data_IF_344688443482
#
_entry.id   IF_344688443482
#
_cell.length_a   1.000
_cell.length_b   1.000
_cell.length_c   1.000
_cell.angle_alpha   90.00
_cell.angle_beta   90.00
_cell.angle_gamma   90.00
#
_symmetry.space_group_name_H-M   'P 1'
#
loop_
_entity.id
_entity.type
_entity.pdbx_description
1 polymer ?
#
# COMPACT_ATOMS: atom_id res chain seq x y z
N UNK A 1 -32.16 -51.59 -9.03
CA UNK A 1 -31.29 -51.80 -9.74
C UNK A 1 -29.52 -51.36 -9.09
N UNK A 2 -28.52 -52.01 -9.09
CA UNK A 2 -27.42 -51.72 -8.38
C UNK A 2 -26.41 -50.55 -9.61
N UNK A 3 -26.34 -49.35 -8.90
CA UNK A 3 -25.27 -48.16 -9.63
C UNK A 3 -23.63 -49.55 -9.87
N UNK A 4 -23.18 -49.85 -10.35
CA UNK A 4 -21.84 -50.32 -11.08
C UNK A 4 -20.63 -48.99 -10.91
N UNK A 5 -20.02 -48.99 -10.10
CA UNK A 5 -18.89 -48.49 -9.53
C UNK A 5 -17.21 -48.79 -10.03
N UNK A 6 -17.21 -48.52 -11.47
CA UNK A 6 -16.39 -48.68 -12.26
C UNK A 6 -15.04 -48.10 -11.66
N UNK A 7 -14.07 -48.95 -10.45
CA UNK A 7 -12.77 -48.63 -10.44
C UNK A 7 -12.02 -48.41 -11.46
N UNK A 8 -11.43 -47.70 -12.51
CA UNK A 8 -10.28 -47.81 -13.41
C UNK A 8 -9.16 -47.82 -12.57
N UNK A 9 -8.46 -48.55 -12.74
CA UNK A 9 -6.99 -49.16 -12.34
C UNK A 9 -6.19 -48.03 -14.11
N UNK A 10 -5.40 -46.77 -13.35
CA UNK A 10 -4.38 -46.58 -14.31
C UNK A 10 -2.71 -47.34 -13.83
N UNK A 11 -2.14 -47.47 -15.34
CA UNK A 11 -0.76 -47.55 -14.47
C UNK A 11 -0.06 -46.36 -14.46
N UNK A 12 0.61 -46.00 -13.65
CA UNK A 12 1.96 -44.95 -13.44
C UNK A 12 2.32 -44.09 -14.56
N UNK A 13 1.93 -42.76 -14.76
CA UNK A 13 2.43 -41.55 -15.19
C UNK A 13 2.06 -40.82 -14.48
N UNK A 14 3.53 -39.72 -13.42
CA UNK A 14 3.02 -38.70 -12.46
C UNK A 14 2.57 -37.51 -12.97
N UNK A 15 1.55 -37.43 -13.27
CA UNK A 15 0.66 -36.34 -13.45
C UNK A 15 -0.70 -36.24 -12.41
N UNK A 16 -0.50 -34.90 -11.54
CA UNK A 16 -1.75 -34.92 -10.79
C UNK A 16 -2.83 -35.28 -11.38
N UNK A 17 -3.66 -36.50 -11.10
CA UNK A 17 -5.27 -36.96 -11.95
C UNK A 17 -6.29 -35.77 -11.20
N UNK A 18 -6.83 -35.22 -11.77
CA UNK A 18 -8.14 -34.50 -11.28
C UNK A 18 -9.34 -35.14 -11.58
N UNK A 19 -9.62 -36.56 -10.50
CA UNK A 19 -10.49 -37.23 -10.58
C UNK A 19 -11.75 -36.35 -10.30
N UNK A 20 -12.49 -36.19 -11.82
CA UNK A 20 -13.62 -35.61 -11.80
C UNK A 20 -14.74 -36.92 -11.92
N UNK A 21 -15.87 -36.89 -10.82
CA UNK A 21 -16.60 -37.85 -10.90
C UNK A 21 -17.30 -38.02 -11.51
N UNK A 22 -17.73 -37.30 -12.70
CA UNK A 22 -18.62 -37.93 -13.84
C UNK A 22 -17.81 -36.97 -14.94
N UNK A 23 -18.09 -37.89 -16.38
CA UNK A 23 -17.24 -37.28 -17.48
C UNK A 23 -18.45 -37.96 -18.57
N UNK A 24 -18.45 -37.40 -19.77
CA UNK A 24 -19.82 -38.03 -20.36
C UNK A 24 -19.09 -39.02 -21.78
N UNK A 25 -18.17 -39.03 -21.82
CA UNK A 25 -17.27 -40.06 -22.57
C UNK A 25 -15.62 -40.45 -22.19
N UNK A 26 -15.31 -41.50 -22.11
CA UNK A 26 -13.65 -41.63 -22.43
C UNK A 26 -13.57 -42.02 -23.86
N UNK A 27 -12.35 -41.10 -24.90
CA UNK A 27 -12.22 -41.55 -26.46
C UNK A 27 -11.01 -41.76 -25.85
N UNK A 28 -10.56 -42.74 -26.72
CA UNK A 28 -8.87 -43.45 -26.54
C UNK A 28 -7.60 -42.91 -25.49
N UNK A 29 -8.58 -43.53 -24.45
CA UNK A 29 -8.18 -43.49 -23.01
C UNK A 29 -8.06 -41.99 -22.67
N UNK A 30 -8.31 -41.23 -23.27
CA UNK A 30 -8.32 -39.57 -22.83
C UNK A 30 -9.72 -39.62 -22.73
N UNK A 31 -10.41 -38.89 -21.17
CA UNK A 31 -11.65 -38.21 -20.80
C UNK A 31 -11.99 -37.16 -21.44
N UNK A 32 -13.16 -37.41 -22.55
CA UNK A 32 -13.35 -35.77 -22.99
C UNK A 32 -13.83 -34.95 -22.00
N UNK A 33 -14.19 -33.53 -22.61
CA UNK A 33 -14.08 -32.43 -21.86
C UNK A 33 -15.88 -32.65 -21.15
N UNK A 34 -16.29 -32.18 -20.66
CA UNK A 34 -17.42 -32.14 -19.93
C UNK A 34 -18.26 -31.01 -20.10
N UNK A 35 -19.06 -31.06 -19.78
CA UNK A 35 -20.24 -29.72 -20.38
C UNK A 35 -20.23 -28.66 -19.01
N UNK A 36 -19.97 -27.45 -19.55
CA UNK A 36 -19.68 -26.22 -18.40
C UNK A 36 -21.06 -25.45 -17.68
N UNK A 37 -21.79 -27.11 -17.06
CA UNK A 37 -23.12 -26.30 -16.39
C UNK A 37 -23.49 -26.55 -15.11
N UNK A 38 -23.79 -26.61 -14.49
CA UNK A 38 -23.94 -25.63 -12.67
C UNK A 38 -23.78 -26.85 -12.10
N UNK A 39 -24.27 -28.22 -12.24
CA UNK A 39 -23.35 -29.49 -11.58
C UNK A 39 -22.15 -29.59 -11.53
N UNK A 40 -21.67 -29.54 -12.84
CA UNK A 40 -20.21 -29.71 -13.58
C UNK A 40 -19.07 -28.60 -12.50
N UNK A 41 -19.89 -27.32 -12.46
CA UNK A 41 -19.40 -26.09 -11.66
C UNK A 41 -19.44 -26.66 -10.10
N UNK A 42 -20.57 -26.95 -9.90
CA UNK A 42 -20.59 -27.27 -8.24
C UNK A 42 -19.43 -28.44 -7.73
N UNK A 43 -18.60 -28.83 -8.01
CA UNK A 43 -17.54 -29.69 -7.94
C UNK A 43 -16.62 -28.92 -6.91
N UNK A 44 -16.98 -29.84 -5.78
CA UNK A 44 -16.05 -29.16 -3.74
C UNK A 44 -15.25 -29.73 -3.77
N UNK A 45 -14.38 -30.55 -4.70
CA UNK A 45 -13.25 -31.25 -3.78
C UNK A 45 -12.01 -31.67 -4.84
N UNK A 46 -11.07 -31.20 -4.30
CA UNK A 46 -9.77 -31.90 -5.16
C UNK A 46 -9.70 -33.20 -4.69
N UNK A 47 -9.04 -34.04 -5.22
CA UNK A 47 -8.31 -35.48 -4.80
C UNK A 47 -7.22 -35.26 -5.37
N UNK A 48 -6.32 -35.50 -4.52
CA UNK A 48 -4.83 -36.13 -5.37
C UNK A 48 -4.34 -37.31 -4.71
N UNK A 49 -4.48 -38.34 -6.13
CA UNK A 49 -3.56 -39.72 -5.48
C UNK A 49 -2.58 -39.64 -5.68
N UNK A 50 -1.50 -38.83 -5.48
CA UNK A 50 -0.15 -39.09 -5.23
C UNK A 50 0.12 -38.92 -3.51
N UNK A 51 -0.39 -38.09 -2.95
CA UNK A 51 -0.01 -37.55 -2.01
C UNK A 51 -1.55 -37.81 -0.65
N UNK A 52 -2.58 -38.79 -0.77
CA UNK A 52 -3.82 -39.54 -0.59
C UNK A 52 -4.57 -38.49 0.35
N UNK A 53 -4.67 -37.17 -0.17
CA UNK A 53 -5.28 -36.58 0.44
C UNK A 53 -6.39 -35.65 -0.05
N UNK A 54 -7.36 -35.70 1.03
CA UNK A 54 -8.84 -35.35 0.04
C UNK A 54 -8.74 -33.76 0.82
N UNK A 55 -8.57 -32.95 -0.15
CA UNK A 55 -8.58 -31.62 0.20
C UNK A 55 -10.68 -31.25 0.17
N UNK A 56 -11.14 -31.75 1.00
CA UNK A 56 -12.97 -31.15 0.98
C UNK A 56 -12.79 -29.86 0.91
N UNK A 57 -13.02 -28.77 0.34
CA UNK A 57 -13.55 -27.60 0.21
C UNK A 57 -15.14 -27.47 0.83
N UNK A 58 -14.68 -27.87 2.57
CA UNK A 58 -15.56 -27.07 2.80
C UNK A 58 -16.33 -25.94 2.64
N UNK A 59 -17.76 -25.40 2.48
CA UNK A 59 -18.59 -25.13 1.62
C UNK A 59 -18.64 -23.40 2.27
N UNK A 60 -17.89 -23.16 2.95
CA UNK A 60 -18.11 -21.76 3.59
C UNK A 60 -16.90 -20.95 3.86
N UNK A 61 -15.43 -21.35 3.40
CA UNK A 61 -14.15 -20.70 3.94
C UNK A 61 -13.33 -20.31 2.97
N UNK A 62 -13.48 -21.32 2.06
CA UNK A 62 -12.08 -21.13 0.86
C UNK A 62 -12.31 -19.87 0.14
N UNK A 63 -13.72 -19.43 -0.38
CA UNK A 63 -14.16 -18.96 -1.61
C UNK A 63 -14.24 -17.48 -0.97
N UNK A 64 -14.97 -17.40 -0.17
CA UNK A 64 -14.94 -16.18 0.98
C UNK A 64 -14.02 -15.83 1.66
N UNK A 65 -13.49 -16.72 2.03
CA UNK A 65 -11.98 -16.08 2.85
C UNK A 65 -11.34 -15.09 2.12
N UNK A 66 -10.56 -15.90 0.92
CA UNK A 66 -9.94 -14.73 -0.33
C UNK A 66 -10.36 -13.82 -0.62
N UNK A 67 -12.08 -13.76 -0.47
CA UNK A 67 -12.69 -12.65 -1.16
C UNK A 67 -12.42 -11.45 0.01
N UNK A 68 -12.45 -11.72 1.10
CA UNK A 68 -12.17 -11.80 2.59
C UNK A 68 -11.09 -11.05 2.56
N UNK A 69 -9.60 -11.86 2.22
CA UNK A 69 -8.61 -11.16 2.47
C UNK A 69 -8.09 -9.93 1.55
N UNK A 70 -8.50 -10.14 0.31
CA UNK A 70 -8.84 -9.17 -0.92
C UNK A 70 -9.15 -7.54 -0.65
N UNK A 71 -10.13 -7.84 0.11
CA UNK A 71 -11.28 -6.61 0.53
C UNK A 71 -10.16 -6.11 1.74
N UNK A 72 -9.70 -6.86 2.62
CA UNK A 72 -9.02 -6.09 4.25
C UNK A 72 -7.40 -5.80 3.30
N UNK A 73 -6.84 -6.66 2.29
CA UNK A 73 -5.59 -6.13 1.91
C UNK A 73 -6.22 -4.53 1.08
N UNK A 74 -6.93 -4.39 0.83
CA UNK A 74 -7.49 -3.23 -0.23
C UNK A 74 -7.73 -2.24 0.93
N UNK A 75 -8.70 -2.58 1.76
CA UNK A 75 -8.29 -1.36 2.69
C UNK A 75 -7.06 -1.36 3.76
N UNK A 76 -6.65 -2.08 3.87
CA UNK A 76 -5.59 -1.55 4.80
C UNK A 76 -4.37 -0.82 4.27
N UNK A 77 -4.51 -1.29 3.12
CA UNK A 77 -3.55 -0.52 2.28
C UNK A 77 -3.68 1.18 1.77
N UNK A 78 -5.02 1.32 1.90
CA UNK A 78 -5.74 1.91 1.25
C UNK A 78 -5.49 3.19 2.74
N UNK A 79 -5.77 2.83 3.60
CA UNK A 79 -5.62 3.97 4.60
C UNK A 79 -3.96 3.68 5.40
N UNK A 80 -2.85 2.79 5.53
CA UNK A 80 -1.63 3.22 5.07
C UNK A 80 -1.09 3.77 4.42
N UNK A 81 -0.94 3.72 3.00
CA UNK A 81 -0.44 3.91 2.10
C UNK A 81 -1.29 5.30 1.32
N UNK A 82 -2.23 5.35 1.39
CA UNK A 82 -2.99 6.02 0.49
C UNK A 82 -3.17 7.46 1.53
N UNK A 83 -3.80 7.56 3.06
CA UNK A 83 -4.05 8.52 4.13
C UNK A 83 -2.68 8.85 4.76
N UNK A 84 -2.53 7.86 5.69
CA UNK A 84 -2.30 7.71 6.79
C UNK A 84 -0.47 9.06 6.48
N UNK A 85 0.18 7.16 5.62
CA UNK A 85 1.69 8.07 5.61
C UNK A 85 1.69 9.49 4.59
N UNK A 86 1.20 9.99 3.36
CA UNK A 86 0.70 11.61 2.83
C UNK A 86 0.24 12.23 3.94
N UNK A 87 -0.42 12.11 5.47
CA UNK A 87 -0.76 12.68 6.04
C UNK A 87 0.12 12.73 7.37
N UNK A 88 0.86 12.28 7.48
CA UNK A 88 2.13 11.66 8.23
C UNK A 88 3.43 13.06 7.53
N UNK A 89 3.23 12.89 5.98
CA UNK A 89 4.45 14.11 5.17
C UNK A 89 3.55 15.53 5.65
N UNK A 90 2.50 15.67 5.33
CA UNK A 90 1.87 16.84 5.44
C UNK A 90 1.94 17.60 6.64
N UNK A 91 1.58 16.78 8.01
CA UNK A 91 2.39 17.69 9.16
C UNK A 91 3.62 17.74 9.25
N UNK A 92 4.62 16.72 8.82
CA UNK A 92 6.28 17.57 8.91
C UNK A 92 6.47 18.54 8.06
N UNK A 93 5.89 19.24 7.06
CA UNK A 93 5.74 20.21 6.10
C UNK A 93 5.51 21.20 7.30
N UNK A 94 4.20 21.34 7.27
CA UNK A 94 3.49 22.70 7.84
C UNK A 94 3.79 22.87 9.21
N UNK A 95 3.77 21.69 9.65
CA UNK A 95 3.67 22.00 11.42
C UNK A 95 4.88 22.73 11.67
N UNK A 96 6.02 22.13 11.10
CA UNK A 96 7.78 22.97 11.27
C UNK A 96 7.87 24.19 11.10
N UNK A 97 6.77 24.64 10.63
CA UNK A 97 6.95 26.42 9.97
C UNK A 97 6.51 27.03 11.59
N UNK A 98 5.58 26.08 12.16
CA UNK A 98 5.48 26.91 13.63
C UNK A 98 6.69 26.63 14.82
N UNK A 99 7.14 27.84 14.91
CA UNK A 99 8.10 27.71 16.84
C UNK A 99 7.64 26.81 17.82
N UNK A 100 6.30 26.95 17.73
CA UNK A 100 5.96 26.61 19.47
C UNK A 100 5.60 24.91 18.79
N UNK A 101 5.35 24.56 17.77
CA UNK A 101 5.17 23.21 17.59
C UNK A 101 6.15 22.14 17.53
N UNK A 102 7.39 22.86 17.55
CA UNK A 102 8.96 21.76 18.36
C UNK A 102 8.74 21.13 19.57
N UNK A 103 9.10 20.33 20.14
CA UNK A 103 9.23 18.58 19.01
C UNK A 103 7.81 18.02 18.42
N UNK A 104 6.94 18.95 18.44
CA UNK A 104 5.61 17.94 18.62
C UNK A 104 5.27 17.31 17.00
N UNK A 105 5.74 18.20 15.60
CA UNK A 105 5.69 17.79 14.88
C UNK A 105 6.55 16.79 14.07
N UNK A 106 7.65 16.73 15.29
CA UNK A 106 9.03 15.51 14.47
C UNK A 106 8.57 14.37 15.50
N UNK A 107 7.58 13.94 16.62
CA UNK A 107 6.84 12.75 17.37
C UNK A 107 5.41 12.69 16.30
N UNK A 108 4.45 14.08 15.82
CA UNK A 108 3.56 13.50 14.71
C UNK A 108 3.70 12.53 13.46
N UNK A 109 5.16 13.41 13.14
CA UNK A 109 5.44 12.70 11.84
C UNK A 109 5.98 11.36 12.06
N UNK A 110 6.54 11.06 12.93
CA UNK A 110 7.12 9.89 13.30
C UNK A 110 6.26 8.82 13.84
N UNK A 111 5.35 9.18 14.36
CA UNK A 111 4.46 8.22 14.92
C UNK A 111 3.16 7.68 13.98
N UNK A 112 2.85 8.62 13.02
CA UNK A 112 2.10 8.25 11.87
C UNK A 112 2.75 7.72 11.02
N UNK A 113 4.10 7.88 10.55
CA UNK A 113 4.82 6.92 9.55
C UNK A 113 5.26 5.44 9.68
N UNK A 114 5.57 5.16 11.51
CA UNK A 114 5.29 3.92 12.27
C UNK A 114 4.07 3.20 11.63
N UNK A 115 2.77 3.86 12.36
CA UNK A 115 1.69 3.06 12.52
C UNK A 115 1.70 3.15 10.68
N UNK A 116 1.59 3.57 9.89
CA UNK A 116 1.07 3.20 8.85
C UNK A 116 1.98 2.67 8.01
N UNK A 117 3.22 2.21 8.28
CA UNK A 117 4.20 1.74 7.59
C UNK A 117 4.18 0.10 8.22
N UNK A 118 3.49 0.30 9.67
CA UNK A 118 3.43 -1.11 10.07
C UNK A 118 2.10 -2.18 9.76
N UNK A 119 1.14 -1.40 9.52
CA UNK A 119 -0.37 -1.50 9.00
C UNK A 119 -0.04 -2.14 7.61
N UNK A 120 0.98 -1.13 6.57
CA UNK A 120 1.35 -1.18 5.27
C UNK A 120 2.03 -2.66 5.35
N UNK A 121 2.43 -3.17 6.33
CA UNK A 121 3.69 -4.30 6.12
C UNK A 121 2.48 -5.63 6.00
N UNK A 122 1.50 -5.18 7.05
CA UNK A 122 0.12 -6.51 7.24
C UNK A 122 -0.45 -6.28 5.47
N UNK A 123 -1.10 -5.48 5.27
CA UNK A 123 -1.40 -5.47 4.30
C UNK A 123 -0.70 -5.81 2.72
N UNK A 124 1.15 -5.37 2.94
CA UNK A 124 1.87 -5.95 1.75
C UNK A 124 2.09 -7.88 1.85
N UNK A 125 2.70 -8.31 3.49
CA UNK A 125 2.37 -9.42 3.50
C UNK A 125 1.25 -10.15 2.88
N UNK A 126 -0.37 -9.44 3.64
CA UNK A 126 -1.22 -9.94 2.64
C UNK A 126 -1.47 -10.44 1.11
N UNK A 127 -0.94 -9.46 0.83
CA UNK A 127 -0.62 -9.31 -0.94
C UNK A 127 -0.18 -10.41 -1.26
N UNK A 128 0.93 -10.85 -0.78
CA UNK A 128 2.11 -11.55 -0.95
C UNK A 128 1.10 -13.25 -0.88
N UNK A 129 0.74 -13.17 0.15
CA UNK A 129 0.26 -14.75 0.28
C UNK A 129 -0.96 -14.50 -0.90
N UNK A 130 -2.06 -13.61 -1.36
CA UNK A 130 -3.03 -13.59 -2.08
C UNK A 130 -2.11 -14.09 -3.46
N UNK A 131 -1.13 -13.53 -3.88
CA UNK A 131 -0.63 -14.09 -4.64
C UNK A 131 -0.37 -15.45 -4.99
N UNK A 132 0.59 -16.02 -3.61
CA UNK A 132 0.58 -17.65 -3.91
C UNK A 132 -0.53 -18.44 -3.68
N UNK A 133 -1.68 -17.98 -3.20
CA UNK A 133 -3.04 -18.79 -3.75
C UNK A 133 -3.50 -18.94 -5.15
N UNK A 134 -3.51 -17.89 -5.62
CA UNK A 134 -3.78 -17.57 -7.17
C UNK A 134 -2.81 -18.23 -8.26
N UNK A 135 -2.64 -19.96 -8.26
CA UNK A 135 -2.21 -19.95 -9.05
C UNK A 135 -2.63 -20.55 -10.41
N UNK A 136 -1.63 -19.54 -11.55
CA UNK A 136 -2.00 -19.03 -12.92
C UNK A 136 -2.58 -17.83 -13.61
N UNK A 137 -3.08 -16.39 -12.42
CA UNK A 137 -3.39 -15.49 -12.79
C UNK A 137 -2.31 -14.23 -11.52
N UNK A 138 -1.52 -13.53 -12.39
CA UNK A 138 -0.20 -13.11 -11.53
C UNK A 138 -0.13 -11.29 -12.28
N UNK A 139 -1.13 -10.52 -11.05
CA UNK A 139 -1.42 -9.04 -11.28
C UNK A 139 0.54 -8.64 -11.12
N UNK A 140 1.31 -8.62 -11.99
CA UNK A 140 2.75 -8.45 -12.21
C UNK A 140 2.61 -7.14 -11.59
N UNK A 141 2.21 -6.32 -12.57
CA UNK A 141 2.39 -4.96 -12.55
C UNK A 141 2.00 -4.04 -11.19
N UNK A 142 0.72 -4.68 -10.44
CA UNK A 142 0.84 -4.08 -8.86
C UNK A 142 1.57 -4.90 -8.07
N UNK A 143 1.67 -5.91 -8.04
CA UNK A 143 2.96 -6.61 -6.93
C UNK A 143 4.36 -6.13 -7.39
N UNK A 144 4.76 -5.64 -8.23
CA UNK A 144 6.27 -5.28 -8.65
C UNK A 144 6.39 -3.86 -8.04
N UNK A 145 4.99 -2.80 -8.13
CA UNK A 145 5.00 -1.52 -7.66
C UNK A 145 4.78 -1.32 -6.61
N UNK A 146 3.90 -2.58 -5.76
CA UNK A 146 4.12 -2.71 -4.28
C UNK A 146 5.31 -3.05 -3.59
N UNK A 147 6.09 -3.54 -4.34
CA UNK A 147 7.04 -4.47 -3.86
C UNK A 147 7.84 -3.42 -3.56
N UNK A 148 8.27 -2.23 -5.05
CA UNK A 148 9.16 -1.16 -4.84
C UNK A 148 8.73 -0.09 -4.12
N UNK A 149 7.49 -0.13 -3.54
CA UNK A 149 6.69 0.81 -2.91
C UNK A 149 7.48 0.33 -0.75
N UNK A 150 7.31 -0.88 -0.85
CA UNK A 150 7.66 -1.34 0.45
C UNK A 150 9.28 -1.08 0.30
N UNK A 151 10.00 -1.75 -0.43
CA UNK A 151 11.63 -1.67 -0.32
C UNK A 151 12.11 0.19 -0.27
N UNK A 152 11.63 1.13 -0.88
CA UNK A 152 11.79 2.63 -0.31
C UNK A 152 11.21 3.15 0.60
N UNK A 153 10.01 2.46 1.54
CA UNK A 153 9.72 2.61 2.49
C UNK A 153 10.70 2.12 3.71
N UNK A 154 10.87 1.30 3.50
CA UNK A 154 11.85 0.51 4.37
C UNK A 154 13.36 1.47 4.88
N UNK A 155 13.53 1.55 3.72
CA UNK A 155 14.35 2.77 3.17
C UNK A 155 14.19 4.07 4.43
N UNK A 156 13.47 4.54 3.71
CA UNK A 156 12.89 5.74 4.63
C UNK A 156 12.58 5.45 6.20
N UNK A 157 12.47 4.32 6.59
CA UNK A 157 12.45 4.13 8.34
C UNK A 157 14.28 4.06 8.86
N UNK A 158 14.88 3.51 7.69
CA UNK A 158 16.67 3.65 8.43
C UNK A 158 16.85 5.08 8.00
N UNK A 159 16.38 5.88 7.30
CA UNK A 159 16.36 7.33 7.43
C UNK A 159 16.41 8.14 8.60
N UNK A 160 15.78 7.51 9.95
CA UNK A 160 15.32 7.95 11.32
C UNK A 160 16.72 7.44 11.70
N UNK A 161 16.66 6.08 11.86
CA UNK A 161 18.29 6.05 12.31
C UNK A 161 19.44 6.75 12.25
N UNK A 162 20.03 6.81 10.30
CA UNK A 162 21.40 7.40 9.94
C UNK A 162 20.54 8.85 10.08
N UNK A 163 19.88 9.38 10.78
CA UNK A 163 19.69 11.06 10.74
C UNK A 163 21.03 11.69 10.91
N UNK A 164 21.81 12.20 10.98
CA UNK A 164 22.52 13.07 11.20
C UNK A 164 22.38 14.24 12.14
N UNK A 165 23.92 14.88 12.66
CA UNK A 165 23.25 16.05 13.91
C UNK A 165 23.36 17.14 12.38
N UNK A 166 22.50 18.38 13.61
CA UNK A 166 22.12 19.03 12.29
C UNK A 166 23.82 20.23 11.53
N UNK A 167 24.75 19.70 12.53
CA UNK A 167 26.05 21.03 12.13
C UNK A 167 26.89 20.08 10.90
N UNK A 168 25.99 19.14 10.78
CA UNK A 168 27.10 17.97 9.75
C UNK A 168 26.74 18.34 8.56
N UNK A 169 27.72 18.03 7.44
CA UNK A 169 27.68 18.50 5.85
C UNK A 169 26.58 17.75 5.28
N UNK A 170 26.66 16.18 5.72
CA UNK A 170 25.61 15.43 5.19
C UNK A 170 23.92 15.49 5.49
N UNK A 171 24.17 16.28 6.41
CA UNK A 171 22.83 16.83 7.14
C UNK A 171 21.45 17.32 5.50
N UNK A 172 22.57 17.94 4.84
CA UNK A 172 22.03 18.23 3.75
C UNK A 172 21.22 16.99 2.52
N UNK A 173 22.55 16.22 2.25
CA UNK A 173 22.25 14.86 1.32
C UNK A 173 20.99 13.80 2.19
N UNK A 174 21.10 14.15 3.27
CA UNK A 174 20.06 13.21 3.84
C UNK A 174 19.17 14.03 3.86
N UNK A 175 18.43 15.09 3.82
CA UNK A 175 17.06 15.73 3.63
C UNK A 175 16.86 15.91 1.96
N UNK A 176 17.38 15.90 1.34
CA UNK A 176 17.48 15.81 -0.24
C UNK A 176 16.73 14.00 -0.57
N UNK A 177 17.52 12.99 -0.05
CA UNK A 177 17.67 11.88 -0.03
C UNK A 177 15.66 11.42 0.87
N UNK A 178 15.95 12.35 1.66
CA UNK A 178 14.69 11.50 2.86
C UNK A 178 13.21 12.35 1.88
N UNK A 179 13.68 13.44 1.49
CA UNK A 179 12.66 14.24 0.79
C UNK A 179 12.16 13.54 -0.61
N UNK A 180 13.31 13.25 -1.50
CA UNK A 180 12.95 12.79 -2.80
C UNK A 180 12.47 11.23 -2.76
N UNK A 181 13.03 10.59 -2.00
CA UNK A 181 12.34 9.26 -1.76
C UNK A 181 10.81 8.97 -1.13
N UNK A 182 10.60 9.75 -0.06
CA UNK A 182 9.44 10.18 0.51
C UNK A 182 8.24 10.37 -0.67
N UNK A 183 8.51 11.44 -1.44
CA UNK A 183 7.25 11.77 -2.18
C UNK A 183 7.27 10.99 -3.26
N UNK A 184 8.09 9.74 -3.63
CA UNK A 184 8.62 8.81 -4.43
C UNK A 184 7.47 7.73 -3.70
N UNK A 185 7.52 7.44 -2.40
CA UNK A 185 6.87 6.68 -1.82
C UNK A 185 5.47 6.82 -2.11
N UNK A 186 4.91 8.09 -1.78
CA UNK A 186 3.64 8.25 -1.68
C UNK A 186 3.04 8.33 -3.28
N UNK A 187 3.65 8.65 -4.34
CA UNK A 187 3.23 9.12 -5.97
C UNK A 187 2.89 7.23 -6.02
N UNK A 188 4.11 6.48 -5.70
CA UNK A 188 4.12 5.52 -6.44
C UNK A 188 2.88 4.51 -5.07
N UNK A 189 2.75 5.11 -4.04
CA UNK A 189 1.74 4.22 -3.20
C UNK A 189 0.38 4.50 -3.63
N UNK A 190 -0.07 6.08 -3.81
CA UNK A 190 -1.13 6.11 -4.51
C UNK A 190 -1.62 5.44 -5.74
N UNK A 191 -0.34 5.51 -6.76
CA UNK A 191 -0.73 4.60 -8.16
C UNK A 191 -0.96 3.05 -8.06
N UNK A 192 -0.05 2.47 -6.75
CA UNK A 192 -0.53 1.29 -6.72
C UNK A 192 -2.12 0.69 -5.88
N UNK A 193 -2.32 2.18 -5.37
CA UNK A 193 -3.93 2.23 -4.86
C UNK A 193 -4.67 1.60 -6.00
N UNK A 194 -4.95 2.65 -6.41
CA UNK A 194 -5.59 3.13 -8.24
C UNK A 194 -5.44 1.67 -8.79
N UNK A 195 -4.25 1.19 -8.93
CA UNK A 195 -4.27 -0.06 -9.62
C UNK A 195 -4.95 -1.24 -9.10
N UNK A 196 -4.53 -1.25 -7.95
CA UNK A 196 -5.17 -2.43 -6.98
C UNK A 196 -6.97 -2.44 -6.90
N UNK A 197 -7.47 -1.03 -6.34
CA UNK A 197 -8.97 -0.88 -6.85
C UNK A 197 -9.54 -1.85 -8.40
N UNK A 198 -9.01 -0.96 -9.11
CA UNK A 198 -8.85 -1.19 -10.67
C UNK A 198 -8.97 -3.32 -11.03
N UNK A 199 -8.33 -3.98 -10.06
CA UNK A 199 -7.88 -5.50 -9.81
C UNK A 199 -9.06 -5.80 -9.23
N UNK A 200 -9.89 -5.05 -8.22
CA UNK A 200 -10.94 -5.59 -7.19
C UNK A 200 -11.72 -5.37 -8.04
N UNK A 201 -12.30 -4.69 -9.37
CA UNK A 201 -13.50 -4.73 -9.90
C UNK A 201 -13.83 -3.55 -8.58
N UNK A 202 -13.58 -2.33 -7.97
CA UNK A 202 -14.37 -2.11 -6.69
C UNK A 202 -15.05 -1.06 -7.19
N UNK A 203 -16.31 -0.68 -6.90
CA UNK A 203 -17.57 -0.35 -7.48
C UNK A 203 -17.02 1.56 -7.18
N UNK A 204 -17.87 2.41 -8.01
CA UNK A 204 -17.37 3.59 -8.52
C UNK A 204 -17.54 4.80 -7.30
N UNK A 205 -18.53 4.15 -6.26
CA UNK A 205 -18.55 4.58 -5.12
C UNK A 205 -17.40 5.07 -4.47
N UNK A 206 -16.82 3.71 -4.13
CA UNK A 206 -15.83 3.80 -3.13
C UNK A 206 -14.32 4.23 -3.91
N UNK A 207 -14.76 4.38 -4.96
CA UNK A 207 -13.29 4.84 -5.83
C UNK A 207 -13.10 6.66 -5.90
N UNK A 208 -14.39 6.75 -5.99
CA UNK A 208 -14.47 8.38 -5.50
C UNK A 208 -14.38 8.92 -3.81
N UNK A 209 -14.81 7.74 -3.48
CA UNK A 209 -14.78 8.34 -1.93
C UNK A 209 -13.43 8.15 -1.62
N UNK A 210 -12.21 7.42 -2.07
CA UNK A 210 -10.92 7.30 -1.71
C UNK A 210 -10.45 9.04 -2.78
N UNK A 211 -10.76 9.20 -3.74
CA UNK A 211 -10.37 10.65 -4.45
C UNK A 211 -11.00 11.72 -3.70
N UNK A 212 -12.00 11.81 -3.25
CA UNK A 212 -12.56 12.87 -2.35
C UNK A 212 -11.94 12.66 -1.45
N UNK A 213 -11.60 12.40 -0.86
CA UNK A 213 -10.23 11.87 0.61
C UNK A 213 -8.93 12.46 -0.16
N UNK A 214 -8.38 12.28 -1.18
CA UNK A 214 -6.82 12.75 -1.65
C UNK A 214 -7.27 14.45 -1.98
N UNK A 215 -8.65 14.64 -2.85
CA UNK A 215 -8.88 16.27 -2.67
C UNK A 215 -8.69 16.58 -1.71
N UNK A 216 -9.62 16.16 -0.54
CA UNK A 216 -9.25 16.98 1.05
C UNK A 216 -8.18 17.19 1.50
N UNK A 217 -7.28 15.92 1.47
CA UNK A 217 -5.88 16.17 1.86
C UNK A 217 -5.11 17.23 1.44
N UNK A 218 -5.16 17.57 -0.01
CA UNK A 218 -4.67 17.89 -1.23
C UNK A 218 -5.05 19.66 -0.73
N UNK A 219 -6.12 19.66 -0.83
CA UNK A 219 -6.76 21.05 -0.23
C UNK A 219 -6.42 21.51 1.00
N UNK A 220 -6.56 20.95 1.83
CA UNK A 220 -5.69 21.06 3.10
C UNK A 220 -4.30 21.49 3.05
N UNK A 221 -3.53 20.34 2.39
CA UNK A 221 -2.22 21.01 2.26
C UNK A 221 -1.95 22.35 1.68
N UNK A 222 -2.80 22.53 0.48
CA UNK A 222 -2.86 24.06 -0.13
C UNK A 222 -3.02 25.52 0.71
N UNK A 223 -4.17 25.23 1.87
CA UNK A 223 -4.68 26.34 2.28
C UNK A 223 -3.11 26.03 3.83
N UNK A 224 -2.39 25.16 4.25
CA UNK A 224 -1.69 25.15 4.93
C UNK A 224 -0.08 25.51 4.39
N UNK A 225 -0.26 25.82 3.13
CA UNK A 225 1.22 26.27 2.54
C UNK A 225 0.68 27.94 2.34
N UNK A 226 -0.61 28.38 1.99
CA UNK A 226 -0.82 29.58 2.36
C UNK A 226 -0.69 30.13 3.35
N UNK A 227 -1.05 29.06 4.62
CA UNK A 227 -0.66 30.09 6.03
C UNK A 227 1.17 29.80 6.59
N UNK A 228 1.20 28.84 5.86
CA UNK A 228 2.71 28.65 6.12
C UNK A 228 3.39 29.69 5.53
N UNK A 229 3.48 30.44 3.88
CA UNK A 229 4.07 31.67 3.29
C UNK A 229 3.56 32.97 4.18
N UNK A 230 2.55 32.90 4.74
CA UNK A 230 2.20 33.77 5.26
C UNK A 230 2.47 34.38 6.70
N UNK A 231 3.04 33.12 7.38
CA UNK A 231 3.63 33.48 8.76
C UNK A 231 5.26 33.92 7.92
N UNK A 232 5.78 33.06 6.90
CA UNK A 232 7.34 33.06 6.19
C UNK A 232 7.23 34.90 5.66
N UNK A 233 6.50 35.38 5.27
CA UNK A 233 6.56 36.58 5.07
C UNK A 233 6.19 37.33 5.80
N UNK A 234 5.49 37.34 6.83
CA UNK A 234 5.58 38.28 8.68
C UNK A 234 6.90 38.06 9.49
N UNK A 235 7.86 36.93 9.15
CA UNK A 235 8.91 37.26 9.77
C UNK A 235 9.92 37.85 9.28
N UNK A 236 9.63 37.60 7.98
CA UNK A 236 10.84 38.73 7.22
C UNK A 236 10.65 39.78 6.66
N UNK A 237 9.25 40.34 7.13
CA UNK A 237 9.34 41.33 7.69
C UNK A 237 9.61 42.12 8.86
N UNK A 238 9.29 41.35 10.08
CA UNK A 238 9.72 41.76 10.96
C UNK A 238 10.85 42.21 11.21
N UNK A 239 12.12 41.08 10.13
CA UNK A 239 13.46 41.36 10.46
C UNK A 239 13.82 42.08 9.70
N UNK A 240 12.98 42.58 8.52
CA UNK A 240 13.65 43.73 7.74
C UNK A 240 13.29 44.86 8.63
N UNK A 241 12.40 45.39 9.19
CA UNK A 241 12.11 46.44 10.34
C UNK A 241 12.81 46.65 11.28
N UNK A 242 13.40 45.53 12.37
CA UNK A 242 14.52 45.59 12.64
C UNK A 242 15.82 46.04 12.19
N UNK A 243 16.63 45.22 11.15
CA UNK A 243 17.54 46.08 9.90
C UNK A 243 17.41 47.33 9.73
N UNK A 244 16.23 48.00 8.94
CA UNK A 244 15.97 49.41 9.08
C UNK A 244 16.19 50.49 10.45
N UNK A 245 15.56 49.64 11.26
CA UNK A 245 15.41 50.61 12.64
C UNK A 245 16.92 50.62 13.15
N UNK A 246 17.76 49.42 13.19
CA UNK A 246 18.95 49.56 13.60
C UNK A 246 20.24 50.21 12.54
N UNK A 247 19.14 51.04 11.51
CA UNK A 247 19.91 51.29 10.24
C UNK A 247 19.90 53.13 10.49
N UNK A 248 18.34 53.62 10.99
CA UNK A 248 18.68 54.86 11.07
C UNK A 248 18.84 55.11 12.45
N UNK A 249 19.12 54.10 13.71
CA UNK A 249 19.45 54.71 14.96
C UNK A 249 21.27 55.33 14.90
N UNK A 250 22.16 54.98 14.15
CA UNK A 250 23.24 55.53 13.90
C UNK A 250 23.56 56.99 13.86
N UNK A 251 23.33 57.79 14.72
CA UNK A 251 23.33 58.76 14.76
C UNK A 251 24.56 59.68 15.35
N UNK A 252 25.61 59.46 15.20
CA UNK A 252 26.85 59.84 15.99
C UNK A 252 26.89 60.65 16.94
N UNK A 253 26.97 61.34 17.56
CA UNK A 253 27.11 62.41 18.37
C UNK A 253 28.17 62.89 17.76
N UNK A 254 27.85 64.32 16.76
CA UNK A 254 29.17 65.17 16.40
C UNK A 254 29.78 66.09 17.66
N UNK A 255 30.44 65.33 18.12
CA UNK A 255 31.21 66.11 18.98
C UNK A 255 32.09 67.31 18.97
N UNK A 256 31.19 68.56 18.93
CA UNK A 256 32.06 70.34 18.88
C UNK A 256 32.58 70.15 20.69
#
# INVERSE_FOLDING_TARGET
>A
MAGAVLALLLPALGGAGVLNQVGPAVTDGVPAPHAMAGDNLAAKAKLDLLTQTTTAVSSDDGGDSIAKKRNIHGVLNAVSWGILLPMGAIFARYLKTFRSADPAWFYLHVTCQLIGYGVGVSGWATGINLGNLSNGITYTLHRNIGITVFALATLQIFALFLRPKKEHKYRVYWNLYHHTVGYAVIILGITNIFKGMAILGVEQRWRTAYVAALCVLGFAAVILEAVAWGVVAKSRRAESKTFGDASNGHHLPRSV
#
